data_IF_921532210106
#
_entry.id   IF_921532210106
#
_cell.length_a   1.000
_cell.length_b   1.000
_cell.length_c   1.000
_cell.angle_alpha   90.00
_cell.angle_beta   90.00
_cell.angle_gamma   90.00
#
_symmetry.space_group_name_H-M   'P 1'
#
loop_
_entity.id
_entity.type
_entity.pdbx_description
1 polymer ?
#
# COMPACT_ATOMS: atom_id res chain seq x y z
N UNK A 1 5.50 -3.09 -29.45
CA UNK A 1 5.21 -3.94 -28.02
C UNK A 1 3.93 -3.91 -27.67
N UNK A 2 3.78 -5.34 -27.39
CA UNK A 2 2.39 -5.53 -27.51
C UNK A 2 1.78 -4.79 -26.09
N UNK A 3 0.47 -4.83 -26.06
CA UNK A 3 -0.48 -4.06 -24.98
C UNK A 3 0.05 -4.79 -23.82
N UNK A 4 -0.40 -6.45 -24.13
CA UNK A 4 -0.14 -7.08 -22.27
C UNK A 4 1.04 -7.18 -22.20
N UNK A 5 2.65 -6.64 -22.89
CA UNK A 5 3.89 -6.15 -22.85
C UNK A 5 4.09 -5.33 -21.92
N UNK A 6 3.19 -4.28 -22.50
CA UNK A 6 3.62 -2.61 -21.71
C UNK A 6 2.73 -2.89 -20.49
N UNK A 7 1.56 -3.62 -20.68
CA UNK A 7 0.62 -3.70 -19.07
C UNK A 7 1.57 -4.32 -17.79
N UNK A 8 2.43 -5.73 -18.54
CA UNK A 8 3.10 -6.05 -17.51
C UNK A 8 4.18 -5.29 -16.79
N UNK A 9 5.13 -4.53 -17.95
CA UNK A 9 5.95 -4.08 -17.76
C UNK A 9 5.75 -2.54 -16.46
N UNK A 10 4.79 -1.99 -16.89
CA UNK A 10 4.13 -0.94 -16.38
C UNK A 10 3.98 -1.01 -14.64
N UNK A 11 3.27 -2.51 -14.63
CA UNK A 11 2.70 -3.11 -13.44
C UNK A 11 3.69 -3.64 -12.26
N UNK A 12 5.11 -4.32 -13.12
CA UNK A 12 6.31 -4.74 -12.37
C UNK A 12 6.74 -3.51 -11.94
N UNK A 13 7.01 -2.77 -12.48
CA UNK A 13 7.90 -1.51 -12.48
C UNK A 13 7.21 -0.33 -11.16
N UNK A 14 6.13 -0.81 -11.23
CA UNK A 14 5.62 0.36 -10.07
C UNK A 14 5.44 -0.65 -8.77
N UNK A 15 5.16 -1.90 -8.99
CA UNK A 15 5.45 -2.84 -7.53
C UNK A 15 6.92 -2.41 -6.86
N UNK A 16 8.07 -2.18 -7.66
CA UNK A 16 8.94 -2.46 -7.73
C UNK A 16 9.96 -0.79 -7.10
N UNK A 17 8.57 0.56 -7.61
CA UNK A 17 8.77 1.31 -7.45
C UNK A 17 8.01 1.61 -5.77
N UNK A 18 7.17 0.68 -5.02
CA UNK A 18 6.40 0.92 -3.65
C UNK A 18 7.18 0.21 -2.99
N UNK A 19 8.14 -1.02 -3.38
CA UNK A 19 9.00 -1.35 -2.30
C UNK A 19 10.15 -0.04 -1.99
N UNK A 20 11.14 0.16 -3.06
CA UNK A 20 11.91 1.29 -2.64
C UNK A 20 10.56 2.45 -2.07
N UNK A 21 9.63 2.83 -2.50
CA UNK A 21 8.85 3.85 -1.54
C UNK A 21 9.03 3.56 0.11
N UNK A 22 8.90 2.08 0.37
CA UNK A 22 8.89 1.54 2.08
C UNK A 22 9.92 2.51 2.21
N UNK A 23 11.37 1.53 1.82
CA UNK A 23 12.39 2.31 2.01
C UNK A 23 12.94 3.58 2.09
N UNK A 24 12.65 4.16 1.57
CA UNK A 24 12.91 5.67 1.50
C UNK A 24 11.94 6.48 2.53
N UNK A 25 10.39 5.64 2.47
CA UNK A 25 9.72 6.16 3.79
C UNK A 25 10.84 5.59 5.17
N UNK A 26 11.20 4.68 5.46
CA UNK A 26 12.11 4.21 6.90
C UNK A 26 13.34 5.27 6.76
N UNK A 27 14.29 5.38 6.15
CA UNK A 27 15.23 6.25 5.84
C UNK A 27 15.04 7.84 6.53
N UNK A 28 14.00 8.50 5.67
CA UNK A 28 13.54 9.47 6.47
C UNK A 28 12.87 9.35 7.96
N UNK A 29 12.15 8.31 8.08
CA UNK A 29 12.06 8.34 9.83
C UNK A 29 12.85 7.95 10.61
N UNK A 30 14.07 7.29 10.01
CA UNK A 30 15.10 7.31 10.72
C UNK A 30 16.34 8.55 11.06
N UNK A 31 16.00 9.15 9.94
CA UNK A 31 16.64 10.57 10.13
C UNK A 31 15.86 12.01 11.25
N UNK A 32 14.52 11.72 11.84
CA UNK A 32 13.70 12.57 12.14
C UNK A 32 12.67 12.84 11.88
N UNK A 33 12.28 12.26 10.10
CA UNK A 33 10.97 12.66 10.84
C UNK A 33 9.47 11.84 11.10
N UNK A 34 8.86 11.83 11.89
CA UNK A 34 7.73 11.04 12.26
C UNK A 34 6.86 10.46 11.07
N UNK A 35 6.67 9.28 11.57
CA UNK A 35 5.64 8.69 10.75
C UNK A 35 4.32 9.02 9.80
N UNK A 36 3.59 10.26 11.23
CA UNK A 36 2.75 11.25 10.80
C UNK A 36 2.78 12.21 10.31
N UNK A 37 4.44 13.05 10.45
CA UNK A 37 4.57 14.13 9.28
C UNK A 37 4.57 13.87 8.20
N UNK A 38 5.33 12.65 8.26
CA UNK A 38 5.56 11.81 6.58
C UNK A 38 4.52 11.64 5.71
N UNK A 39 3.48 10.90 6.55
CA UNK A 39 1.93 10.88 6.00
C UNK A 39 1.31 12.26 5.62
N UNK A 40 1.49 12.76 6.40
CA UNK A 40 0.71 14.65 6.12
C UNK A 40 1.74 15.01 4.56
N UNK A 41 2.95 14.76 4.83
CA UNK A 41 3.48 15.39 3.41
C UNK A 41 3.51 15.07 2.35
N UNK A 42 3.44 13.48 2.54
CA UNK A 42 3.20 12.35 1.49
C UNK A 42 1.55 12.64 0.61
N UNK A 43 0.71 12.71 1.54
CA UNK A 43 -0.83 13.17 1.43
C UNK A 43 -1.00 14.50 0.19
N UNK A 44 0.01 15.47 0.80
CA UNK A 44 -0.39 17.19 0.49
C UNK A 44 0.59 17.30 -0.82
N UNK A 45 2.21 16.59 -0.58
CA UNK A 45 2.53 17.03 -1.88
C UNK A 45 2.18 15.91 -2.92
N UNK A 46 2.23 14.73 -3.15
CA UNK A 46 2.11 13.70 -4.25
C UNK A 46 0.21 13.95 -4.31
N UNK A 47 -0.26 13.84 -3.17
CA UNK A 47 -1.79 14.50 -3.59
C UNK A 47 -2.23 15.73 -4.77
N UNK A 48 -1.37 16.82 -4.57
CA UNK A 48 -1.37 17.70 -4.97
C UNK A 48 -0.62 17.51 -6.47
N UNK A 49 -0.08 16.88 -6.72
CA UNK A 49 0.12 16.26 -8.06
C UNK A 49 -0.42 15.37 -8.75
N UNK A 50 -0.97 14.27 -8.21
CA UNK A 50 -2.26 13.63 -8.80
C UNK A 50 -3.47 14.60 -8.94
N UNK A 51 -4.05 15.35 -8.08
CA UNK A 51 -4.76 16.05 -8.47
C UNK A 51 -4.93 17.30 -9.69
N UNK A 52 -3.34 17.63 -9.68
CA UNK A 52 -2.95 18.90 -10.81
C UNK A 52 -3.17 18.01 -12.27
N UNK A 53 -2.51 16.91 -11.84
CA UNK A 53 -2.39 15.88 -12.84
C UNK A 53 -4.09 15.28 -13.48
N UNK A 54 -5.09 15.08 -12.91
CA UNK A 54 -6.51 15.15 -12.96
C UNK A 54 -6.66 16.37 -13.36
N UNK A 55 -6.93 17.44 -13.12
CA UNK A 55 -6.93 18.38 -13.58
C UNK A 55 -6.97 18.69 -15.19
N UNK A 56 -5.16 18.38 -15.18
CA UNK A 56 -5.38 18.91 -16.82
C UNK A 56 -5.47 17.51 -17.56
N UNK A 57 -5.98 16.71 -17.45
CA UNK A 57 -6.47 15.46 -18.13
C UNK A 57 -8.00 15.32 -18.23
N UNK A 58 -9.06 15.60 -17.10
CA UNK A 58 -9.91 15.34 -17.00
C UNK A 58 -10.87 16.74 -16.08
N UNK A 59 -10.63 18.05 -16.34
CA UNK A 59 -11.11 19.34 -15.64
C UNK A 59 -12.57 19.35 -15.85
N UNK A 60 -13.35 19.11 -16.97
CA UNK A 60 -14.84 18.83 -16.71
C UNK A 60 -15.10 18.06 -15.53
N UNK A 61 -14.69 16.73 -15.55
CA UNK A 61 -15.06 15.97 -14.99
C UNK A 61 -14.85 16.12 -13.68
N UNK A 62 -13.31 16.57 -13.06
CA UNK A 62 -13.02 17.14 -11.77
C UNK A 62 -14.27 18.43 -11.29
N UNK A 63 -14.52 18.91 -12.47
CA UNK A 63 -15.59 20.12 -11.59
C UNK A 63 -16.99 19.83 -11.44
N UNK A 64 -17.51 19.16 -12.21
CA UNK A 64 -18.65 17.92 -11.68
C UNK A 64 -18.70 17.25 -10.74
N UNK A 65 -17.50 16.35 -10.43
CA UNK A 65 -17.61 15.73 -9.16
C UNK A 65 -17.45 16.92 -8.20
N UNK A 66 -16.37 17.69 -8.17
CA UNK A 66 -16.65 18.86 -6.75
C UNK A 66 -18.20 19.52 -6.34
N UNK A 67 -19.04 18.95 -7.27
CA UNK A 67 -20.32 19.63 -7.25
C UNK A 67 -21.06 18.67 -6.69
N UNK A 68 -20.85 17.01 -6.65
CA UNK A 68 -21.58 16.08 -6.52
C UNK A 68 -21.52 15.79 -4.80
N UNK A 69 -22.15 16.51 -3.85
CA UNK A 69 -21.93 16.33 -2.51
C UNK A 69 -22.13 14.96 -2.17
N UNK A 70 -22.89 14.01 -2.67
CA UNK A 70 -22.75 12.39 -2.02
C UNK A 70 -21.36 12.28 -2.06
N UNK A 71 -20.71 12.46 -3.51
CA UNK A 71 -19.49 11.67 -3.85
C UNK A 71 -18.02 11.95 -3.20
N UNK A 72 -18.37 13.25 -2.31
CA UNK A 72 -17.66 14.34 -1.30
C UNK A 72 -17.54 13.64 -0.26
N UNK A 73 -18.74 13.35 0.05
CA UNK A 73 -18.84 12.67 1.06
C UNK A 73 -18.23 11.18 1.05
N UNK A 74 -18.47 10.90 0.68
CA UNK A 74 -18.44 9.27 0.78
C UNK A 74 -16.82 9.31 0.27
N UNK A 75 -16.04 10.37 -0.49
CA UNK A 75 -14.67 10.74 -0.70
C UNK A 75 -13.46 11.42 0.96
N UNK A 76 -14.99 11.81 1.12
CA UNK A 76 -14.02 12.02 3.15
C UNK A 76 -13.88 10.88 3.75
N UNK A 77 -15.06 10.13 3.98
CA UNK A 77 -14.81 8.87 4.27
C UNK A 77 -13.57 8.02 3.18
N UNK A 78 -13.30 7.39 2.19
CA UNK A 78 -12.40 7.69 1.78
C UNK A 78 -11.05 8.11 2.13
N UNK A 79 -11.01 9.40 2.24
CA UNK A 79 -9.63 10.17 2.84
C UNK A 79 -9.51 9.95 3.87
N UNK A 80 -10.66 10.17 4.81
CA UNK A 80 -9.55 9.74 6.48
C UNK A 80 -9.00 8.25 6.34
N UNK A 81 -10.14 7.46 6.31
CA UNK A 81 -10.13 6.01 6.62
C UNK A 81 -9.52 5.16 5.38
N UNK A 82 -9.46 5.37 4.24
CA UNK A 82 -8.90 4.35 3.68
C UNK A 82 -7.38 4.92 3.22
N UNK A 83 -7.23 6.43 2.88
CA UNK A 83 -5.92 6.97 2.80
C UNK A 83 -5.27 7.08 3.95
N UNK A 84 -5.67 8.58 4.72
CA UNK A 84 -4.56 8.78 5.91
C UNK A 84 -4.24 7.68 6.76
N UNK A 85 -5.34 7.12 7.10
CA UNK A 85 -5.27 5.67 8.06
C UNK A 85 -4.55 4.80 7.63
N UNK A 86 -4.71 4.26 6.72
CA UNK A 86 -4.12 3.53 5.49
C UNK A 86 -2.01 3.66 5.62
N UNK A 87 -1.92 5.00 5.40
CA UNK A 87 -0.77 5.23 5.07
C UNK A 87 0.04 5.22 6.32
N UNK A 88 -0.49 6.20 7.47
CA UNK A 88 0.12 6.07 8.57
C UNK A 88 0.38 4.71 9.27
N UNK A 89 -0.51 3.77 9.65
CA UNK A 89 -0.63 2.41 10.19
C UNK A 89 0.64 1.79 9.24
N UNK A 90 0.41 2.14 7.86
CA UNK A 90 1.97 1.45 6.62
C UNK A 90 3.50 2.04 7.11
N UNK A 91 3.26 3.48 7.78
CA UNK A 91 4.38 4.02 7.63
C UNK A 91 5.08 3.86 9.54
N UNK A 92 3.88 3.81 10.19
CA UNK A 92 4.12 3.45 11.69
C UNK A 92 4.73 1.96 11.84
N UNK A 93 3.81 0.88 11.16
CA UNK A 93 4.65 -0.68 11.03
C UNK A 93 6.03 -0.17 10.34
N UNK A 94 6.22 0.38 9.40
CA UNK A 94 7.84 0.58 9.20
C UNK A 94 8.73 0.98 9.86
N UNK A 95 7.96 1.88 10.72
CA UNK A 95 8.97 2.56 11.57
C UNK A 95 9.12 1.73 12.84
N UNK A 96 8.46 0.69 13.38
CA UNK A 96 8.21 -0.41 14.40
C UNK A 96 9.03 -1.60 13.77
N UNK A 97 9.45 -1.70 12.58
CA UNK A 97 9.65 -2.83 12.18
C UNK A 97 10.95 -2.35 11.18
N UNK A 98 10.68 -2.69 9.70
CA UNK A 98 11.65 -2.18 8.37
C UNK A 98 10.58 -2.26 7.42
N UNK A 99 10.61 -1.63 6.36
CA UNK A 99 10.21 -1.57 5.14
C UNK A 99 9.81 -3.17 4.32
N UNK A 100 10.97 -3.88 4.45
CA UNK A 100 10.11 -5.61 3.98
C UNK A 100 9.14 -6.39 4.68
N UNK A 101 9.34 -6.18 6.11
CA UNK A 101 8.77 -6.99 7.23
C UNK A 101 6.80 -6.33 7.22
N UNK A 102 6.94 -4.96 7.47
CA UNK A 102 5.55 -3.76 7.60
C UNK A 102 5.04 -4.39 5.92
N UNK A 103 6.02 -4.45 4.57
CA UNK A 103 5.31 -4.45 3.55
C UNK A 103 4.64 -5.81 3.81
N UNK A 104 4.95 -7.08 4.28
CA UNK A 104 4.86 -8.03 4.17
C UNK A 104 3.68 -8.68 4.82
N UNK A 105 3.88 -8.33 6.20
CA UNK A 105 2.48 -7.89 6.76
C UNK A 105 1.33 -7.59 6.57
N UNK A 106 1.29 -6.09 5.63
CA UNK A 106 0.50 -5.87 4.99
C UNK A 106 -0.20 -6.34 4.14
N UNK A 107 0.26 -7.19 3.35
CA UNK A 107 0.03 -8.54 2.29
C UNK A 107 -0.80 -9.68 2.51
N UNK A 108 -0.90 -9.99 4.48
CA UNK A 108 -2.04 -10.09 4.79
C UNK A 108 -3.59 -10.14 4.42
N UNK A 109 -3.97 -8.99 3.66
CA UNK A 109 -5.19 -8.08 3.49
C UNK A 109 -5.89 -8.95 2.85
N UNK A 110 -5.63 -9.40 1.70
CA UNK A 110 -6.23 -10.66 0.76
C UNK A 110 -7.12 -11.55 2.14
N UNK A 111 -6.15 -12.11 2.76
CA UNK A 111 -6.41 -13.25 3.43
C UNK A 111 -7.84 -12.68 4.70
N UNK A 112 -7.78 -11.76 4.69
CA UNK A 112 -8.31 -10.78 5.52
C UNK A 112 -9.81 -10.36 4.89
N UNK A 113 -9.96 -10.23 3.55
CA UNK A 113 -11.09 -9.95 2.84
C UNK A 113 -10.95 -10.57 2.99
N UNK A 114 -10.53 -11.87 1.98
CA UNK A 114 -11.63 -13.91 1.81
C UNK A 114 -12.22 -13.87 3.20
N UNK A 115 -11.92 -13.78 4.90
CA UNK A 115 -12.55 -14.02 5.68
C UNK A 115 -13.69 -12.87 6.24
N UNK A 116 -13.50 -11.96 5.59
CA UNK A 116 -14.67 -11.31 5.72
C UNK A 116 -15.72 -11.51 5.14
N UNK A 117 -15.62 -12.03 3.71
CA UNK A 117 -16.33 -12.27 2.44
C UNK A 117 -17.14 -13.64 2.81
N UNK A 118 -16.58 -14.65 3.13
CA UNK A 118 -16.91 -15.87 3.61
C UNK A 118 -18.07 -15.89 5.11
N UNK A 119 -17.86 -14.80 6.00
CA UNK A 119 -18.78 -14.41 6.85
C UNK A 119 -20.19 -13.76 6.07
N UNK A 120 -19.88 -12.77 5.71
CA UNK A 120 -20.41 -11.92 5.03
C UNK A 120 -21.67 -13.02 4.13
N UNK A 121 -21.20 -13.27 3.47
CA UNK A 121 -22.00 -14.41 2.87
C UNK A 121 -22.56 -15.39 2.81
N UNK A 122 -21.94 -15.97 4.21
CA UNK A 122 -22.25 -17.18 4.98
C UNK A 122 -21.91 -18.57 3.89
N UNK A 123 -20.68 -18.18 2.92
CA UNK A 123 -20.37 -19.40 2.48
C UNK A 123 -18.73 -20.10 3.14
N UNK A 124 -18.59 -21.16 3.45
CA UNK A 124 -17.59 -21.90 3.41
C UNK A 124 -16.10 -21.87 2.79
N UNK A 125 -15.21 -21.20 3.45
CA UNK A 125 -14.04 -21.38 2.33
C UNK A 125 -14.15 -22.75 2.24
N UNK A 126 -13.45 -22.45 0.36
CA UNK A 126 -12.82 -23.59 -0.10
C UNK A 126 -11.64 -23.88 0.07
N UNK A 127 -11.04 -25.41 -0.04
CA UNK A 127 -9.82 -26.01 0.40
C UNK A 127 -8.46 -25.12 -0.02
N UNK A 128 -8.76 -24.53 -1.67
CA UNK A 128 -6.98 -23.63 -1.25
C UNK A 128 -7.48 -22.40 -0.88
N UNK A 129 -8.39 -21.87 -0.44
CA UNK A 129 -8.63 -21.11 0.76
C UNK A 129 -8.26 -20.98 2.24
N UNK A 130 -8.80 -22.23 2.28
CA UNK A 130 -8.62 -22.46 3.82
C UNK A 130 -6.81 -22.94 3.89
N UNK A 131 -6.09 -23.20 2.70
CA UNK A 131 -4.46 -23.78 2.85
C UNK A 131 -4.10 -22.08 2.71
N UNK A 132 -4.94 -21.27 1.95
CA UNK A 132 -4.13 -19.29 1.69
C UNK A 132 -4.25 -18.88 3.35
N UNK A 133 -5.15 -19.72 3.82
CA UNK A 133 -5.42 -18.63 5.26
C UNK A 133 -4.27 -19.51 6.31
N UNK A 134 -3.90 -20.60 6.39
CA UNK A 134 -3.18 -21.24 7.11
C UNK A 134 -1.58 -20.88 6.76
N UNK A 135 -1.27 -20.59 5.49
CA UNK A 135 -0.20 -20.45 4.77
C UNK A 135 0.13 -18.96 5.86
N UNK A 136 -0.92 -17.96 5.22
CA UNK A 136 -0.54 -16.64 5.85
C UNK A 136 -0.64 -16.58 7.26
N UNK A 137 -1.21 -17.55 8.02
CA UNK A 137 -1.55 -17.26 9.84
C UNK A 137 0.06 -17.49 10.11
N UNK A 138 0.68 -19.03 9.06
CA UNK A 138 2.15 -19.41 9.45
C UNK A 138 3.59 -18.85 9.51
N UNK A 139 2.96 -17.88 8.14
CA UNK A 139 4.21 -16.64 7.27
C UNK A 139 4.06 -15.64 8.25
N UNK A 140 2.94 -15.02 8.71
CA UNK A 140 3.39 -14.33 9.63
C UNK A 140 3.83 -14.48 11.07
N UNK A 141 3.55 -15.48 11.38
CA UNK A 141 4.11 -16.47 12.97
C UNK A 141 5.32 -16.62 12.49
N UNK A 142 6.38 -17.44 11.15
CA UNK A 142 7.45 -17.02 11.15
C UNK A 142 8.35 -16.15 11.26
N UNK A 143 8.00 -14.50 10.30
CA UNK A 143 8.47 -13.49 10.07
C UNK A 143 8.60 -13.02 11.85
N UNK A 144 7.37 -12.62 12.73
CA UNK A 144 7.37 -12.04 14.12
C UNK A 144 7.72 -12.90 15.13
N UNK A 145 8.07 -14.11 14.17
CA UNK A 145 9.25 -15.01 16.41
C UNK A 145 11.03 -15.86 15.36
N UNK A 146 10.81 -15.26 13.80
CA UNK A 146 12.30 -15.90 13.55
C UNK A 146 12.22 -17.39 13.60
N UNK A 147 10.78 -17.73 14.12
CA UNK A 147 10.51 -19.01 14.40
C UNK A 147 10.80 -20.05 15.63
N UNK A 148 10.92 -18.95 16.68
CA UNK A 148 10.95 -19.28 17.86
C UNK A 148 9.67 -19.37 18.99
N UNK A 149 9.34 -20.19 19.77
CA UNK A 149 8.14 -20.34 20.34
C UNK A 149 8.09 -19.31 21.19
N UNK A 150 9.19 -18.54 21.86
CA UNK A 150 8.90 -18.16 23.21
C UNK A 150 9.36 -16.40 23.19
N UNK A 151 9.64 -16.21 22.00
CA UNK A 151 9.53 -14.63 21.67
C UNK A 151 9.53 -14.44 20.01
N UNK A 152 8.76 -12.94 20.79
CA UNK A 152 8.49 -11.92 19.08
C UNK A 152 10.09 -11.40 18.67
N UNK A 153 10.40 -11.69 17.45
CA UNK A 153 11.42 -10.87 16.63
C UNK A 153 10.93 -9.10 16.33
N UNK A 154 10.08 -8.66 16.77
CA UNK A 154 9.52 -7.53 16.57
C UNK A 154 8.76 -6.96 17.84
N UNK A 155 8.88 -5.65 18.28
CA UNK A 155 7.88 -5.37 18.80
C UNK A 155 6.71 -5.64 18.71
N UNK A 156 5.48 -5.83 20.08
CA UNK A 156 3.88 -5.59 20.41
C UNK A 156 3.54 -4.99 18.84
N UNK A 157 4.48 -3.81 18.86
CA UNK A 157 3.37 -2.47 18.07
C UNK A 157 3.72 -2.87 17.10
N UNK A 158 5.10 -2.97 16.21
CA UNK A 158 5.49 -3.52 15.18
C UNK A 158 4.52 -4.67 14.33
N UNK A 159 4.23 -5.50 14.86
CA UNK A 159 3.48 -6.82 14.91
C UNK A 159 1.43 -6.12 14.78
N UNK A 160 1.14 -5.61 15.93
CA UNK A 160 0.09 -5.29 15.70
C UNK A 160 -0.04 -3.64 14.48
N UNK A 161 0.77 -2.64 14.17
CA UNK A 161 0.85 -1.61 13.01
C UNK A 161 0.94 -2.59 11.78
N UNK A 162 1.30 -3.39 11.49
CA UNK A 162 1.97 -4.37 10.52
C UNK A 162 0.41 -4.84 10.46
N UNK A 163 -0.36 -6.06 11.35
CA UNK A 163 -1.29 -6.26 10.74
C UNK A 163 -2.84 -5.42 10.78
N UNK A 164 -2.63 -4.33 11.61
CA UNK A 164 -3.78 -3.24 11.16
C UNK A 164 -3.57 -2.39 9.89
N UNK A 165 -2.22 -2.41 9.68
CA UNK A 165 -2.18 -1.76 8.01
C UNK A 165 -2.65 -2.52 7.42
N UNK A 166 -2.83 -4.21 7.29
CA UNK A 166 -3.37 -4.59 6.23
C UNK A 166 -4.99 -4.85 6.44
N UNK A 167 -5.42 -4.35 7.49
CA UNK A 167 -6.88 -3.91 7.92
C UNK A 167 -7.69 -2.89 7.20
N UNK A 168 -6.45 -1.55 7.44
CA UNK A 168 -6.68 -0.86 6.65
C UNK A 168 -6.57 -0.48 5.15
N UNK A 169 -5.53 -1.24 4.84
CA UNK A 169 -5.20 -1.44 3.37
C UNK A 169 -6.89 -2.23 2.45
N UNK A 170 -7.34 -3.25 3.00
CA UNK A 170 -8.63 -3.87 2.87
C UNK A 170 -9.71 -2.59 2.49
N UNK A 171 -9.79 -1.60 3.49
CA UNK A 171 -10.40 -0.99 3.53
C UNK A 171 -10.22 0.08 1.97
N UNK A 172 -9.26 0.98 2.23
CA UNK A 172 -8.38 1.43 1.09
C UNK A 172 -9.01 0.27 -0.38
N UNK A 173 -8.81 -0.71 -0.52
CA UNK A 173 -9.41 -1.15 -1.53
C UNK A 173 -10.96 -1.04 -1.76
N UNK A 174 -11.55 -1.57 -0.76
CA UNK A 174 -13.27 -1.41 -0.64
C UNK A 174 -13.74 0.03 -0.35
N UNK A 175 -13.69 0.45 -0.06
CA UNK A 175 -14.52 1.74 -0.22
C UNK A 175 -14.08 2.58 -1.23
N UNK A 176 -13.47 2.73 -2.39
CA UNK A 176 -13.42 3.47 -3.34
C UNK A 176 -13.99 3.29 -4.68
N UNK A 177 -14.50 1.96 -4.54
CA UNK A 177 -14.76 1.01 -5.85
C UNK A 177 -16.15 2.01 -6.20
N UNK A 178 -17.09 2.13 -6.12
CA UNK A 178 -17.60 3.15 -6.61
C UNK A 178 -17.48 4.63 -6.99
N UNK A 179 -16.52 4.92 -6.08
CA UNK A 179 -15.79 6.55 -6.71
C UNK A 179 -15.58 6.14 -8.22
N UNK A 180 -14.34 5.14 -7.92
CA UNK A 180 -13.22 4.70 -8.70
C UNK A 180 -14.36 4.72 -10.11
N UNK A 181 -15.23 3.69 -10.32
CA UNK A 181 -16.40 3.22 -11.50
C UNK A 181 -17.00 4.66 -11.92
N UNK A 182 -17.29 5.82 -10.97
CA UNK A 182 -18.16 6.60 -11.60
C UNK A 182 -16.41 7.83 -11.98
N UNK A 183 -15.77 7.91 -11.42
CA UNK A 183 -14.86 9.56 -11.46
C UNK A 183 -13.44 8.99 -11.93
N UNK A 184 -13.29 7.73 -11.97
CA UNK A 184 -11.64 7.35 -12.25
C UNK A 184 -10.79 7.16 -10.81
N UNK A 185 -10.09 6.60 -11.29
CA UNK A 185 -8.76 6.68 -9.80
C UNK A 185 -8.08 7.53 -9.85
N UNK A 186 -7.73 8.14 -10.45
CA UNK A 186 -6.64 9.45 -10.71
C UNK A 186 -7.42 10.98 -10.08
N UNK A 187 -8.61 10.91 -10.40
CA UNK A 187 -9.08 12.05 -9.67
C UNK A 187 -9.65 11.41 -8.15
N UNK A 188 -10.14 10.40 -7.96
CA UNK A 188 -10.45 10.51 -6.34
C UNK A 188 -9.23 9.96 -5.60
N UNK A 189 -8.32 9.38 -6.06
CA UNK A 189 -6.96 9.52 -5.10
C UNK A 189 -6.35 10.89 -4.79
N UNK A 190 -6.17 11.19 -6.27
CA UNK A 190 -5.95 12.75 -5.85
C UNK A 190 -6.71 13.77 -5.18
N UNK A 191 -7.15 13.91 -5.39
CA UNK A 191 -8.72 14.62 -4.55
C UNK A 191 -8.53 14.11 -3.16
N UNK A 192 -8.81 12.82 -3.05
CA UNK A 192 -8.59 12.37 -1.45
C UNK A 192 -7.73 12.59 -0.49
N UNK A 193 -6.45 12.54 -1.40
CA UNK A 193 -4.94 12.93 -0.61
C UNK A 193 -5.02 14.51 0.16
N UNK A 194 -5.31 15.39 -0.93
CA UNK A 194 -5.26 16.27 -1.02
C UNK A 194 -6.08 16.93 0.38
N UNK A 195 -7.76 16.45 0.51
CA UNK A 195 -8.51 16.29 1.43
C UNK A 195 -7.87 15.82 2.86
N UNK A 196 -7.32 14.46 2.85
CA UNK A 196 -6.75 13.56 4.03
C UNK A 196 -5.77 14.40 4.55
N UNK A 197 -4.62 15.45 3.82
CA UNK A 197 -3.45 15.86 4.51
C UNK A 197 -3.81 17.52 4.83
N UNK A 198 -4.86 17.83 3.82
CA UNK A 198 -5.72 19.27 5.06
C UNK A 198 -6.28 18.83 6.23
N UNK A 199 -7.05 18.01 6.03
CA UNK A 199 -7.70 17.62 7.72
C UNK A 199 -6.83 17.46 8.39
N UNK A 200 -5.86 16.67 8.14
CA UNK A 200 -4.56 15.91 9.45
C UNK A 200 -4.05 16.86 9.33
N UNK A 201 -3.38 18.31 8.93
CA UNK A 201 -2.72 18.97 8.66
C UNK A 201 -2.63 19.54 10.35
N UNK A 202 -3.44 19.88 10.69
CA UNK A 202 -3.30 21.24 11.94
C UNK A 202 -2.80 20.05 13.16
N UNK A 203 -3.22 18.46 13.20
CA UNK A 203 -2.60 17.82 14.03
C UNK A 203 -1.40 16.63 13.98
N UNK A 204 -0.74 16.96 13.14
CA UNK A 204 0.48 16.15 12.45
C UNK A 204 1.74 16.80 13.02
N UNK A 205 2.30 18.18 13.04
CA UNK A 205 3.29 18.75 13.81
C UNK A 205 3.74 19.46 12.19
N UNK A 206 3.33 19.03 11.23
CA UNK A 206 4.17 19.26 9.95
C UNK A 206 5.04 20.43 9.97
N UNK A 207 3.86 21.81 10.27
CA UNK A 207 4.50 23.18 10.16
C UNK A 207 5.58 23.48 11.10
N UNK A 208 6.07 22.70 12.21
CA UNK A 208 6.79 22.85 13.09
C UNK A 208 8.26 22.25 12.71
N UNK A 209 7.71 20.90 11.73
CA UNK A 209 8.96 20.11 11.54
C UNK A 209 10.12 20.53 10.74
N UNK A 210 11.32 21.01 11.52
CA UNK A 210 12.24 21.03 10.63
C UNK A 210 12.85 20.02 9.44
N UNK A 211 12.32 20.32 8.21
CA UNK A 211 12.62 19.39 7.03
C UNK A 211 14.53 19.31 6.43
N UNK A 212 15.15 18.50 6.94
CA UNK A 212 16.26 18.49 5.98
C UNK A 212 16.80 18.42 4.65
N UNK A 213 17.65 19.34 4.60
CA UNK A 213 17.90 19.64 2.73
C UNK A 213 19.04 18.80 2.66
N UNK A 214 19.73 18.21 3.44
CA UNK A 214 20.75 16.92 2.23
C UNK A 214 20.22 15.92 1.08
N UNK A 215 21.38 15.89 0.34
CA UNK A 215 21.07 15.59 -0.58
C UNK A 215 20.43 14.08 -0.48
N UNK A 216 20.56 13.30 0.39
CA UNK A 216 20.64 11.81 0.84
C UNK A 216 19.04 12.04 0.86
N UNK A 217 18.89 13.06 1.90
CA UNK A 217 17.33 12.93 2.44
C UNK A 217 16.57 13.83 1.25
N UNK A 218 16.21 14.53 0.52
CA UNK A 218 15.98 14.93 -0.70
C UNK A 218 15.86 13.67 -1.36
N UNK A 219 16.66 12.93 -1.68
CA UNK A 219 16.48 11.86 -2.77
C UNK A 219 15.37 10.99 -2.19
N UNK A 220 15.64 10.32 -0.92
CA UNK A 220 14.56 9.99 -0.39
C UNK A 220 13.49 9.97 -0.64
N UNK A 221 13.21 11.23 -0.01
CA UNK A 221 11.81 11.78 -0.34
C UNK A 221 11.00 11.95 -1.70
N UNK A 222 12.12 12.45 -2.49
CA UNK A 222 11.82 12.03 -3.97
C UNK A 222 10.93 10.79 -4.00
N UNK A 223 12.12 9.31 -3.67
CA UNK A 223 12.03 8.13 -3.39
C UNK A 223 10.44 8.18 -3.24
N UNK A 224 9.74 8.90 -2.13
CA UNK A 224 8.45 8.11 -1.27
C UNK A 224 7.36 9.20 -2.27
N UNK A 225 8.07 10.58 -2.82
CA UNK A 225 6.75 11.03 -3.14
C UNK A 225 6.45 10.77 -4.99
N UNK A 226 7.65 11.21 -5.25
CA UNK A 226 7.62 10.90 -7.15
C UNK A 226 7.16 9.68 -7.64
N UNK A 227 8.63 8.67 -6.75
CA UNK A 227 8.93 7.39 -7.58
C UNK A 227 7.65 6.20 -7.01
N UNK A 228 7.68 6.55 -5.55
CA UNK A 228 6.26 5.58 -4.91
C UNK A 228 4.82 6.00 -4.91
N UNK A 229 4.61 7.69 -5.24
CA UNK A 229 3.21 7.68 -5.41
C UNK A 229 3.13 8.01 -7.08
N UNK A 230 3.36 9.11 -7.38
CA UNK A 230 3.05 10.07 -8.22
C UNK A 230 3.39 8.86 -9.33
N UNK A 231 4.26 7.93 -9.63
CA UNK A 231 4.66 7.47 -10.57
C UNK A 231 4.30 6.29 -10.71
N UNK A 232 4.56 5.78 -9.01
CA UNK A 232 4.00 4.08 -9.16
C UNK A 232 2.53 3.86 -9.33
N UNK A 233 1.68 4.87 -8.67
CA UNK A 233 -0.13 4.64 -9.04
C UNK A 233 -0.55 4.87 -10.60
N UNK A 234 0.33 6.21 -11.38
CA UNK A 234 0.15 6.33 -12.88
C UNK A 234 0.52 5.50 -13.64
N UNK A 235 1.53 4.41 -13.29
CA UNK A 235 2.35 3.36 -14.26
C UNK A 235 1.47 2.12 -13.98
N UNK A 236 0.81 1.85 -12.26
CA UNK A 236 0.11 0.50 -11.81
C UNK A 236 -1.42 0.80 -12.81
N UNK A 237 -1.91 1.84 -12.34
CA UNK A 237 -3.41 2.65 -13.34
C UNK A 237 -3.14 2.24 -14.46
N UNK A 238 -2.23 2.48 -15.25
CA UNK A 238 -2.17 2.51 -16.62
C UNK A 238 -2.02 0.69 -17.06
N UNK A 239 -0.43 0.08 -16.12
CA UNK A 239 -0.69 -1.24 -16.76
C UNK A 239 -1.89 -2.04 -15.98
N UNK A 240 -2.82 -1.77 -15.19
CA UNK A 240 -4.18 -2.50 -14.84
C UNK A 240 -5.45 -2.27 -16.11
N UNK A 241 -4.96 -1.26 -16.53
CA UNK A 241 -5.76 -0.20 -17.60
C UNK A 241 -5.90 -1.91 -18.98
N UNK A 242 -4.43 -2.43 -19.03
CA UNK A 242 -3.89 -2.89 -20.66
C UNK A 242 -4.04 -4.41 -20.01
N UNK A 243 -4.24 -4.74 -18.55
CA UNK A 243 -3.80 -6.42 -19.12
C UNK A 243 -5.21 -6.71 -17.58
N UNK A 244 -5.71 -6.30 -17.33
CA UNK A 244 -6.84 -5.88 -16.53
C UNK A 244 -6.54 -6.32 -14.83
N UNK A 245 -7.36 -5.92 -14.02
CA UNK A 245 -6.91 -6.00 -12.32
C UNK A 245 -6.33 -6.66 -11.76
N UNK A 246 -6.98 -8.01 -12.10
CA UNK A 246 -6.58 -9.34 -11.39
C UNK A 246 -5.02 -9.52 -11.72
N UNK A 247 -4.40 -9.75 -12.87
CA UNK A 247 -3.22 -10.10 -13.27
C UNK A 247 -2.70 -8.72 -12.96
N UNK A 248 -2.89 -7.35 -12.58
CA UNK A 248 -2.07 -6.79 -12.43
C UNK A 248 -1.77 -6.87 -10.47
N UNK A 249 -2.80 -6.83 -10.00
CA UNK A 249 -2.61 -7.41 -8.54
C UNK A 249 -1.58 -8.60 -8.25
N UNK A 250 -1.53 -9.67 -8.92
CA UNK A 250 -0.13 -10.51 -8.92
C UNK A 250 0.84 -10.11 -9.33
N UNK A 251 1.57 -9.61 -10.30
CA UNK A 251 2.54 -8.58 -10.61
C UNK A 251 2.75 -7.43 -9.76
N UNK A 252 2.16 -7.38 -8.94
CA UNK A 252 2.25 -5.96 -8.05
C UNK A 252 2.79 -7.09 -6.19
N UNK A 253 2.39 -8.06 -6.47
CA UNK A 253 3.21 -8.40 -5.08
C UNK A 253 5.10 -8.94 -5.11
N UNK A 254 5.32 -7.95 -6.66
CA UNK A 254 6.73 -8.15 -5.95
C UNK A 254 7.23 -7.04 -5.55
N UNK A 255 6.32 -6.41 -5.24
CA UNK A 255 6.30 -4.99 -3.83
C UNK A 255 7.19 -5.62 -2.52
N UNK A 256 6.62 -6.42 -1.90
CA UNK A 256 7.24 -7.08 -1.00
C UNK A 256 8.74 -7.71 -1.05
N UNK A 257 9.09 -8.18 -2.15
CA UNK A 257 10.29 -8.83 -2.65
C UNK A 257 11.19 -7.86 -2.75
N UNK A 258 10.92 -6.42 -3.76
CA UNK A 258 11.55 -5.10 -3.25
C UNK A 258 11.91 -4.84 -2.37
N UNK A 259 10.80 -4.26 -1.73
CA UNK A 259 11.13 -3.72 -0.19
C UNK A 259 12.10 -4.51 0.65
N UNK A 260 11.94 -5.76 0.44
CA UNK A 260 12.94 -6.49 1.41
C UNK A 260 14.63 -6.27 0.65
N UNK A 261 14.48 -5.97 -0.39
CA UNK A 261 15.90 -6.07 -1.11
C UNK A 261 16.39 -4.54 -0.71
N UNK A 262 15.59 -3.72 -0.96
CA UNK A 262 16.18 -2.31 -1.07
C UNK A 262 16.21 -1.84 0.54
N UNK A 263 15.56 -2.77 1.41
CA UNK A 263 15.98 -2.32 2.97
C UNK A 263 17.22 -2.83 3.14
N UNK A 264 17.48 -4.43 2.53
CA UNK A 264 18.67 -4.86 2.78
C UNK A 264 19.66 -4.40 2.04
N UNK A 265 19.43 -3.32 0.60
CA UNK A 265 20.62 -2.48 -0.03
C UNK A 265 21.26 -1.44 0.58
N UNK A 266 19.88 -0.74 1.12
CA UNK A 266 20.01 0.93 1.45
C UNK A 266 20.32 1.17 3.47
N UNK A 267 19.33 0.44 3.42
CA UNK A 267 19.18 0.51 5.28
C UNK A 267 19.97 -0.46 6.06
N UNK A 268 20.73 -1.57 5.44
CA UNK A 268 21.88 -2.71 6.17
C UNK A 268 20.64 -3.81 7.10
N UNK A 269 19.44 -3.57 6.48
CA UNK A 269 18.51 -4.56 7.21
C UNK A 269 18.78 -6.20 7.00
N UNK A 270 18.66 -6.65 8.38
CA UNK A 270 19.19 -8.41 8.02
C UNK A 270 18.06 -9.27 8.02
N UNK A 271 17.81 -9.53 7.56
CA UNK A 271 16.72 -11.13 7.24
C UNK A 271 17.90 -12.32 7.40
N UNK A 272 16.78 -13.84 8.37
CA UNK A 272 16.90 -14.19 8.47
C UNK A 272 16.49 -15.34 7.65
N UNK A 273 16.93 -16.97 7.25
CA UNK A 273 16.60 -17.42 6.45
C UNK A 273 15.08 -17.88 6.55
N UNK A 274 14.68 -18.22 7.68
CA UNK A 274 13.25 -18.42 8.03
C UNK A 274 11.89 -17.34 7.90
N UNK A 275 12.86 -16.06 7.97
CA UNK A 275 12.00 -14.80 7.43
C UNK A 275 11.51 -15.08 5.75
N UNK A 276 12.41 -15.37 5.07
CA UNK A 276 12.14 -15.90 3.65
C UNK A 276 11.58 -16.83 3.67
N UNK A 277 10.90 -17.63 4.09
CA UNK A 277 10.32 -18.91 4.37
C UNK A 277 8.58 -18.35 4.89
N UNK A 278 8.74 -17.54 5.50
CA UNK A 278 7.32 -16.49 5.95
C UNK A 278 7.19 -15.57 5.05
N UNK A 279 7.62 -15.05 4.34
CA UNK A 279 7.34 -14.15 3.13
C UNK A 279 6.71 -15.05 1.93
N UNK A 280 7.33 -15.95 1.81
CA UNK A 280 7.17 -16.46 0.55
C UNK A 280 5.70 -17.53 0.84
N UNK A 281 5.68 -17.76 2.40
CA UNK A 281 4.07 -18.40 2.46
C UNK A 281 3.11 -17.42 2.29
N UNK A 282 3.74 -16.20 2.79
CA UNK A 282 2.49 -15.00 2.75
C UNK A 282 2.11 -14.62 1.01
N UNK A 283 3.02 -14.69 -0.01
CA UNK A 283 3.38 -14.39 -0.76
C UNK A 283 2.24 -15.70 -2.26
N UNK A 284 2.71 -17.16 -1.29
CA UNK A 284 1.98 -17.73 -1.99
C UNK A 284 0.50 -18.42 -1.65
N UNK A 285 0.05 -17.52 -0.52
CA UNK A 285 -1.13 -17.71 0.25
C UNK A 285 -1.85 -16.58 -0.74
N UNK A 286 -1.42 -15.00 -1.21
CA UNK A 286 -2.04 -14.23 -1.73
C UNK A 286 -2.23 -14.87 -3.70
N UNK A 287 -1.24 -15.32 -3.64
CA UNK A 287 -0.91 -16.18 -5.20
C UNK A 287 -2.26 -17.24 -5.40
N UNK A 288 -2.65 -18.18 -5.01
CA UNK A 288 -3.30 -18.65 -4.45
C UNK A 288 -5.12 -18.44 -4.38
N UNK A 289 -4.87 -17.16 -3.83
CA UNK A 289 -6.54 -16.52 -3.94
C UNK A 289 -6.77 -15.78 -4.85
N UNK A 290 -5.94 -14.77 -5.35
CA UNK A 290 -6.14 -14.46 -6.83
C UNK A 290 -5.84 -14.87 -8.01
N UNK A 291 -5.26 -16.30 -8.27
CA UNK A 291 -4.96 -17.42 -9.17
C UNK A 291 -7.02 -17.76 -8.93
N UNK A 292 -7.65 -17.87 -8.35
CA UNK A 292 -8.85 -18.82 -8.17
C UNK A 292 -10.10 -17.74 -8.77
N UNK A 293 -9.83 -16.38 -8.56
CA UNK A 293 -10.82 -14.83 -8.81
C UNK A 293 -10.35 -15.13 -10.14
N UNK A 294 -9.19 -14.98 -11.26
CA UNK A 294 -8.72 -15.31 -12.70
C UNK A 294 -9.13 -16.51 -13.26
N UNK A 295 -9.77 -17.83 -12.39
CA UNK A 295 -10.27 -18.80 -13.13
C UNK A 295 -11.91 -18.45 -13.00
N UNK A 296 -12.16 -18.45 -12.04
CA UNK A 296 -14.00 -18.17 -12.45
C UNK A 296 -14.29 -16.25 -12.93
N UNK A 297 -13.43 -15.29 -13.58
CA UNK A 297 -13.63 -14.56 -14.40
C UNK A 297 -13.67 -15.25 -15.90
N UNK A 298 -13.53 -16.37 -16.19
CA UNK A 298 -13.75 -17.04 -17.47
C UNK A 298 -14.96 -17.85 -17.52
#
# INVERSE_FOLDING_TARGET
MSNSLKGTLLTVVAGIAWGLSGTSGQYLMAHGISALVLTNLRLLIAGGMLMLLAYVTAKDKMLAFLTDKKSLLSLLIFALIGLFLNQFAYLTAIQETNAGTATVLQYVCPVGILIYSCIKDKVAPTLGEIISIILAIGGTFLIATHGQLDQLSMTPAGLFWGLFSALTYALYIILPIALIKKWGSSLVIGVGMVIAGLVALPFTGVLQTAIPTSLDFLLAFAGIILIGTVFAYTAFLKGASLIGPVKSSLLASIEPISAGFFAFLIMNEQFYPIDFLGMAMILFAVTLISLKDLLLEK
#
